data_IF_864752245236
#
_entry.id   IF_864752245236
#
_cell.length_a   1.000
_cell.length_b   1.000
_cell.length_c   1.000
_cell.angle_alpha   90.00
_cell.angle_beta   90.00
_cell.angle_gamma   90.00
#
_symmetry.space_group_name_H-M   'P 1'
#
loop_
_entity.id
_entity.type
_entity.pdbx_description
1 polymer ?
#
# COMPACT_ATOMS: atom_id res chain seq x y z
N UNK A 1 -2.92 -13.97 -7.68
CA UNK A 1 -4.09 -13.13 -9.10
C UNK A 1 -4.61 -12.15 -8.05
N UNK A 2 -5.02 -11.02 -8.58
CA UNK A 2 -5.88 -9.68 -7.72
C UNK A 2 -7.17 -9.56 -8.30
N UNK A 3 -7.70 -9.75 -7.55
CA UNK A 3 -9.49 -9.56 -8.02
C UNK A 3 -10.21 -8.37 -8.01
N UNK A 4 -9.57 -7.41 -8.84
CA UNK A 4 -10.01 -6.28 -8.68
C UNK A 4 -10.02 -5.65 -10.52
N UNK A 5 -11.39 -4.86 -10.37
CA UNK A 5 -11.89 -5.07 -11.64
C UNK A 5 -13.57 -4.18 -11.58
N UNK A 6 -13.87 -3.36 -12.81
CA UNK A 6 -14.93 -2.45 -12.42
C UNK A 6 -16.33 -2.48 -12.40
N UNK A 7 -16.32 -4.34 -11.72
CA UNK A 7 -17.67 -5.15 -11.44
C UNK A 7 -17.40 -5.15 -10.15
N UNK A 8 -16.31 -4.67 -9.41
CA UNK A 8 -16.54 -4.54 -7.51
C UNK A 8 -16.29 -2.86 -7.30
N UNK A 9 -16.59 -1.89 -8.10
CA UNK A 9 -16.04 -0.78 -8.44
C UNK A 9 -16.96 -0.12 -6.88
N UNK A 10 -18.26 -0.52 -6.34
CA UNK A 10 -19.12 -0.28 -5.59
C UNK A 10 -18.75 -0.96 -3.92
N UNK A 11 -17.98 -2.04 -4.03
CA UNK A 11 -17.45 -3.23 -3.33
C UNK A 11 -16.35 -2.54 -2.08
N UNK A 12 -16.20 -2.91 -1.22
CA UNK A 12 -15.57 -2.77 0.16
C UNK A 12 -14.45 -4.09 -0.35
N UNK A 13 -13.16 -3.99 -1.45
CA UNK A 13 -12.18 -4.75 -1.26
C UNK A 13 -10.94 -4.73 -0.13
N UNK A 14 -11.42 -5.78 0.67
CA UNK A 14 -10.09 -5.97 1.69
C UNK A 14 -9.09 -7.19 1.26
N UNK A 15 -7.84 -6.95 0.77
CA UNK A 15 -6.74 -7.58 -0.08
C UNK A 15 -5.85 -7.71 1.28
N UNK A 16 -5.34 -9.06 1.45
CA UNK A 16 -3.88 -9.33 2.16
C UNK A 16 -3.22 -9.55 1.29
N UNK A 17 -2.02 -9.15 0.98
CA UNK A 17 -1.07 -9.25 0.11
C UNK A 17 0.05 -9.19 0.64
N UNK A 18 1.31 -9.36 -0.21
CA UNK A 18 2.54 -9.18 0.43
C UNK A 18 3.46 -8.59 -1.33
N UNK A 19 2.73 -8.52 -2.75
CA UNK A 19 3.48 -7.36 -3.35
C UNK A 19 2.53 -6.37 -3.20
N UNK A 20 3.39 -5.32 -2.64
CA UNK A 20 3.93 -3.88 -2.91
C UNK A 20 2.92 -3.28 -3.92
N UNK A 21 3.72 -3.71 -5.16
CA UNK A 21 2.82 -3.17 -6.58
C UNK A 21 1.52 -3.02 -6.62
N UNK A 22 1.12 -4.16 -5.74
CA UNK A 22 -0.88 -4.55 -6.02
C UNK A 22 -0.74 -3.65 -4.69
N UNK A 23 -0.22 -3.31 -3.85
CA UNK A 23 -1.46 -2.80 -2.85
C UNK A 23 -1.12 -1.62 -2.92
N UNK A 24 -0.09 -0.28 -2.95
CA UNK A 24 0.52 0.50 -3.67
C UNK A 24 -1.08 1.35 -4.43
N UNK A 25 -2.03 0.67 -4.88
CA UNK A 25 -3.12 1.49 -5.33
C UNK A 25 -3.88 1.09 -4.64
N UNK A 26 -4.02 0.63 -4.06
CA UNK A 26 -5.40 0.52 -2.76
C UNK A 26 -5.46 2.08 -2.02
N UNK A 27 -6.61 2.22 -1.07
CA UNK A 27 -7.17 3.68 -0.79
C UNK A 27 -6.30 3.59 0.80
N UNK A 28 -5.96 2.76 1.61
CA UNK A 28 -5.45 2.83 2.40
C UNK A 28 -4.94 1.62 2.52
N UNK A 29 -3.47 1.46 3.40
CA UNK A 29 -2.93 0.33 3.93
C UNK A 29 -2.68 0.15 5.19
N UNK A 30 -3.06 -1.41 5.84
CA UNK A 30 -2.81 -1.98 6.84
C UNK A 30 -1.63 -2.62 6.82
N UNK A 31 -0.84 -1.80 7.77
CA UNK A 31 0.76 -3.10 8.38
C UNK A 31 0.64 -4.10 9.40
N UNK A 32 0.84 -4.79 9.58
CA UNK A 32 0.27 -5.93 11.09
C UNK A 32 1.56 -5.71 11.31
N UNK A 33 2.11 -6.01 12.78
CA UNK A 33 3.58 -6.45 13.20
C UNK A 33 3.13 -7.00 14.73
N UNK A 34 3.80 -8.71 14.35
CA UNK A 34 3.68 -9.40 16.14
C UNK A 34 1.89 -9.32 15.88
N UNK A 35 0.87 -9.27 14.92
CA UNK A 35 -0.39 -9.74 15.81
C UNK A 35 -1.31 -8.17 16.27
N UNK A 36 -0.51 -6.80 16.37
CA UNK A 36 -1.15 -5.67 16.43
C UNK A 36 -0.79 -4.86 15.23
N UNK A 37 -1.69 -3.86 14.79
CA UNK A 37 -2.08 -3.20 13.96
C UNK A 37 -0.75 -2.15 13.82
N UNK A 38 0.42 -2.22 12.99
CA UNK A 38 1.83 -1.31 13.34
C UNK A 38 1.31 -0.30 12.78
N UNK A 39 0.58 -0.07 11.42
CA UNK A 39 0.25 1.23 10.85
C UNK A 39 -1.13 1.32 9.79
N UNK A 40 -1.68 2.28 9.90
CA UNK A 40 -2.55 2.43 8.81
C UNK A 40 -3.29 3.98 8.10
N UNK A 41 -2.82 3.95 7.06
CA UNK A 41 -2.87 4.95 6.37
C UNK A 41 -3.34 5.37 5.12
N UNK A 42 -3.20 5.92 3.85
CA UNK A 42 -3.01 6.28 2.74
C UNK A 42 -1.33 5.58 2.61
N UNK A 43 -1.08 4.98 1.38
CA UNK A 43 -0.15 4.50 0.97
C UNK A 43 1.07 5.49 0.74
N UNK A 44 0.59 7.06 0.42
CA UNK A 44 1.50 8.20 0.13
C UNK A 44 2.32 9.10 1.48
N UNK A 45 1.26 9.19 2.19
CA UNK A 45 1.35 9.47 3.85
C UNK A 45 2.40 7.97 4.47
N UNK A 46 2.16 7.07 4.05
CA UNK A 46 2.77 6.06 5.35
C UNK A 46 4.08 5.83 3.90
N UNK A 47 4.52 6.28 3.08
CA UNK A 47 5.71 6.78 2.21
C UNK A 47 6.47 7.68 2.78
N UNK A 48 5.74 9.26 2.81
CA UNK A 48 6.20 10.01 3.44
C UNK A 48 6.54 9.80 5.13
N UNK A 49 6.27 9.15 6.25
CA UNK A 49 6.23 8.81 7.37
C UNK A 49 7.74 8.34 7.44
N UNK A 50 8.30 8.87 8.43
CA UNK A 50 9.94 8.43 8.81
C UNK A 50 9.83 7.59 9.24
N UNK A 51 11.00 6.59 9.85
CA UNK A 51 10.69 5.51 10.37
C UNK A 51 9.30 4.39 10.23
N UNK A 52 8.86 4.56 9.11
CA UNK A 52 7.41 3.78 8.56
C UNK A 52 7.86 2.40 8.33
N UNK A 53 7.51 1.15 8.75
CA UNK A 53 7.63 -0.17 8.34
C UNK A 53 7.10 -0.68 6.55
N UNK A 54 6.41 0.41 6.26
CA UNK A 54 5.72 0.23 4.91
C UNK A 54 6.47 1.15 4.06
N UNK A 55 7.45 1.93 4.45
CA UNK A 55 8.34 2.84 3.39
C UNK A 55 9.73 1.53 3.65
N UNK A 56 9.91 1.19 4.43
CA UNK A 56 10.89 0.38 4.84
C UNK A 56 10.97 -0.96 4.19
N UNK A 57 9.65 -1.89 3.75
CA UNK A 57 9.19 -2.42 2.72
C UNK A 57 9.12 -2.21 1.27
N UNK A 58 8.88 -0.78 0.76
CA UNK A 58 9.08 -0.16 -0.03
C UNK A 58 10.59 0.28 -0.68
N UNK A 59 11.73 0.58 0.02
CA UNK A 59 12.70 0.71 0.00
C UNK A 59 13.79 -0.58 -0.27
N UNK A 60 13.39 -1.62 0.15
CA UNK A 60 14.27 -2.95 0.40
C UNK A 60 13.39 -3.71 -0.80
N UNK A 61 12.45 -3.30 -1.66
CA UNK A 61 11.70 -3.91 -2.55
C UNK A 61 12.38 -3.79 -4.12
N UNK A 62 13.31 -2.88 -3.65
CA UNK A 62 14.00 -2.76 -5.17
C UNK A 62 12.86 -2.00 -6.79
N UNK A 63 11.86 -1.95 -6.29
CA UNK A 63 10.83 -0.85 -7.01
C UNK A 63 10.90 0.55 -6.33
N UNK A 64 11.43 1.05 -5.35
CA UNK A 64 10.88 1.86 -4.33
C UNK A 64 10.44 3.32 -5.20
N UNK A 65 11.35 3.73 -6.32
CA UNK A 65 11.13 4.80 -7.00
C UNK A 65 9.44 4.58 -7.90
N UNK A 66 9.32 3.43 -8.43
CA UNK A 66 7.91 3.01 -9.10
C UNK A 66 6.89 2.90 -8.19
N UNK A 67 6.81 2.65 -6.93
CA UNK A 67 6.21 2.67 -5.99
C UNK A 67 5.45 4.22 -5.34
N UNK A 68 6.93 4.95 -5.18
CA UNK A 68 6.59 6.58 -4.81
C UNK A 68 5.71 7.19 -6.04
N UNK A 69 5.99 6.94 -7.46
CA UNK A 69 5.07 7.60 -8.35
C UNK A 69 3.77 6.98 -8.74
N UNK A 70 3.77 5.85 -7.68
CA UNK A 70 2.44 5.16 -8.11
C UNK A 70 1.59 5.30 -6.73
N UNK A 71 1.65 6.08 -5.72
CA UNK A 71 1.50 6.44 -4.88
C UNK A 71 1.07 7.75 -4.99
N UNK A 72 2.00 8.79 -5.39
CA UNK A 72 1.79 10.08 -5.69
C UNK A 72 1.06 10.49 -6.58
N UNK A 73 0.68 9.37 -7.56
CA UNK A 73 -0.98 10.05 -8.44
C UNK A 73 -1.94 9.36 -8.33
N UNK A 74 -2.02 8.92 -7.00
CA UNK A 74 -3.13 8.32 -6.10
C UNK A 74 -3.58 9.62 -5.41
N UNK A 75 -2.57 9.99 -4.68
CA UNK A 75 -2.79 11.38 -3.68
C UNK A 75 -3.31 12.34 -4.47
N UNK A 76 -2.89 13.16 -5.69
CA UNK A 76 -3.84 13.69 -6.63
C UNK A 76 -5.29 13.75 -6.99
#
# INVERSE_FOLDING_TARGET
RTIRGPEFANSTLFCIAHRLRTIIDYDRVLVLDKGKVAEFDTPWNLLQSEGSIFRSMCEKSGEYEHLVAAAQRKSQ
#
